data_IF_314914029356
#
_entry.id   IF_314914029356
#
_cell.length_a   1.000
_cell.length_b   1.000
_cell.length_c   1.000
_cell.angle_alpha   90.00
_cell.angle_beta   90.00
_cell.angle_gamma   90.00
#
_symmetry.space_group_name_H-M   'P 1'
#
loop_
_entity.id
_entity.type
_entity.pdbx_description
1 polymer ?
#
# COMPACT_ATOMS: atom_id res chain seq x y z
N UNK A 1 19.46 9.92 14.88
CA UNK A 1 18.57 10.44 14.37
C UNK A 1 17.70 8.55 14.04
N UNK A 2 16.61 8.81 14.39
CA UNK A 2 15.68 7.69 14.48
C UNK A 2 14.46 7.77 13.20
N UNK A 3 14.33 7.49 12.42
CA UNK A 3 13.72 7.65 11.88
C UNK A 3 11.85 7.10 12.22
N UNK A 4 11.32 7.98 11.56
CA UNK A 4 9.53 7.30 12.25
C UNK A 4 9.12 5.68 11.54
N UNK A 5 10.21 5.62 10.68
CA UNK A 5 9.43 4.22 9.57
C UNK A 5 10.48 3.07 9.74
N UNK A 6 11.35 3.18 11.39
CA UNK A 6 12.24 2.14 12.13
C UNK A 6 11.27 1.06 12.84
N UNK A 7 11.08 0.04 11.78
CA UNK A 7 10.44 -1.54 12.02
C UNK A 7 11.23 -1.64 13.03
N UNK A 8 11.06 -1.87 14.72
CA UNK A 8 11.58 -2.76 15.67
C UNK A 8 11.01 -4.33 15.62
N UNK A 9 10.92 -5.17 14.10
CA UNK A 9 10.71 -6.26 14.46
C UNK A 9 11.15 -6.90 13.14
N UNK A 10 11.23 -8.45 12.66
CA UNK A 10 12.15 -8.48 11.79
C UNK A 10 10.69 -8.12 10.41
N UNK A 11 11.18 -8.03 9.53
CA UNK A 11 10.40 -8.45 8.29
C UNK A 11 10.57 -9.62 7.55
N UNK A 12 9.37 -10.31 7.71
CA UNK A 12 9.29 -11.57 6.76
C UNK A 12 9.02 -11.30 5.17
N UNK A 13 10.81 -11.71 4.47
CA UNK A 13 10.60 -11.93 3.06
C UNK A 13 10.53 -13.36 2.73
N UNK A 14 9.36 -13.60 1.59
CA UNK A 14 9.72 -15.08 0.45
C UNK A 14 11.01 -14.72 -0.26
N UNK A 15 11.86 -15.68 -0.04
CA UNK A 15 12.83 -15.79 -1.11
C UNK A 15 12.13 -16.97 -2.33
N UNK A 16 13.19 -16.26 -3.30
CA UNK A 16 12.75 -16.77 -4.33
C UNK A 16 11.02 -16.17 -5.28
N UNK A 17 9.99 -15.31 -4.81
CA UNK A 17 9.24 -15.14 -5.34
C UNK A 17 9.20 -14.22 -6.20
N UNK A 18 8.64 -14.76 -7.21
CA UNK A 18 8.10 -13.79 -8.63
C UNK A 18 7.81 -12.46 -8.65
N UNK A 19 8.41 -11.51 -9.28
CA UNK A 19 7.61 -10.12 -8.41
C UNK A 19 6.44 -10.26 -9.95
N UNK A 20 5.49 -9.69 -9.21
CA UNK A 20 4.22 -9.63 -9.88
C UNK A 20 4.37 -8.10 -10.97
N UNK A 21 4.13 -8.40 -12.38
CA UNK A 21 4.25 -7.30 -12.84
C UNK A 21 2.78 -7.04 -13.40
N UNK A 22 2.57 -5.50 -12.90
CA UNK A 22 0.94 -4.68 -13.17
C UNK A 22 1.78 -3.49 -13.87
N UNK A 23 0.31 -3.75 -15.03
CA UNK A 23 0.27 -2.39 -15.46
C UNK A 23 0.03 -0.88 -14.24
N UNK A 24 -0.03 -0.06 -15.28
CA UNK A 24 -0.35 1.29 -14.70
C UNK A 24 -1.64 1.25 -14.47
N UNK A 25 -2.07 1.63 -12.63
CA UNK A 25 -3.46 1.58 -12.71
C UNK A 25 -4.04 0.33 -12.22
N UNK A 26 -2.77 -0.93 -12.18
CA UNK A 26 -3.79 -1.96 -12.05
C UNK A 26 -3.78 -2.34 -10.28
N UNK A 27 -4.92 -2.69 -9.89
CA UNK A 27 -4.36 -3.03 -8.11
C UNK A 27 -4.83 -4.40 -8.13
N UNK A 28 -3.38 -4.99 -7.29
CA UNK A 28 -3.30 -6.38 -6.95
C UNK A 28 -5.18 -7.33 -6.69
N UNK A 29 -5.69 -8.56 -7.17
CA UNK A 29 -6.68 -8.90 -6.53
C UNK A 29 -6.64 -9.12 -5.43
N UNK A 30 -5.50 -9.22 -4.14
CA UNK A 30 -5.26 -9.55 -3.06
C UNK A 30 -5.90 -7.91 -2.05
N UNK A 31 -5.72 -7.17 -3.04
CA UNK A 31 -6.09 -5.82 -2.26
C UNK A 31 -8.13 -5.53 -1.77
N UNK A 32 -8.85 -6.42 -3.02
CA UNK A 32 -10.13 -6.62 -2.59
C UNK A 32 -10.13 -7.10 -1.38
N UNK A 33 -9.62 -8.26 -0.67
CA UNK A 33 -10.21 -8.99 0.19
C UNK A 33 -10.05 -8.36 1.46
N UNK A 34 -9.47 -7.43 2.18
CA UNK A 34 -9.71 -6.40 3.20
C UNK A 34 -10.19 -4.78 3.13
N UNK A 35 -10.34 -4.06 4.02
CA UNK A 35 -10.24 -2.81 4.46
C UNK A 35 -8.95 -1.91 4.09
N UNK A 36 -8.62 -1.12 3.78
CA UNK A 36 -7.86 -0.20 3.06
C UNK A 36 -7.72 1.32 3.55
N UNK A 37 -6.88 1.56 3.76
CA UNK A 37 -6.54 2.93 4.61
C UNK A 37 -5.89 3.37 3.41
N UNK A 38 -6.94 4.20 2.38
CA UNK A 38 -6.34 5.07 1.22
C UNK A 38 -5.94 6.26 1.75
N UNK A 39 -5.28 7.27 0.85
CA UNK A 39 -3.92 8.31 1.01
C UNK A 39 -4.10 8.79 0.49
N UNK A 40 -4.86 9.92 -0.19
CA UNK A 40 -4.11 11.26 -1.42
C UNK A 40 -2.97 12.06 -0.10
N UNK A 41 -1.91 12.20 -1.10
CA UNK A 41 -0.90 12.87 -0.86
C UNK A 41 -0.78 14.23 -2.16
N UNK A 42 -0.04 15.18 -1.23
CA UNK A 42 -0.17 16.42 -2.46
C UNK A 42 1.87 15.98 -3.38
N UNK A 43 2.07 16.78 -4.16
CA UNK A 43 3.35 16.88 -4.67
C UNK A 43 4.18 17.36 -3.91
N UNK A 44 4.16 17.87 -2.90
CA UNK A 44 4.94 17.44 -1.95
C UNK A 44 5.34 16.65 -0.95
N UNK A 45 4.63 15.38 -1.08
CA UNK A 45 4.69 14.29 -0.15
C UNK A 45 3.57 14.43 0.74
N UNK A 46 2.79 15.52 0.91
CA UNK A 46 2.30 15.86 2.09
C UNK A 46 1.23 15.02 2.36
N UNK A 47 0.06 14.74 3.29
CA UNK A 47 -0.77 13.55 2.79
C UNK A 47 -2.13 14.53 3.26
N UNK A 48 -2.91 14.74 2.54
CA UNK A 48 -3.73 15.82 2.13
C UNK A 48 -5.59 14.92 2.75
N UNK A 49 -5.76 13.95 2.55
CA UNK A 49 -6.55 13.01 2.74
C UNK A 49 -7.01 11.87 3.18
N UNK A 50 -7.28 11.17 4.08
CA UNK A 50 -7.34 9.34 4.62
C UNK A 50 -8.55 8.87 5.07
N UNK A 51 -8.58 8.07 4.02
CA UNK A 51 -10.55 7.57 4.70
C UNK A 51 -9.74 5.86 4.74
N UNK A 52 -10.74 4.83 5.06
CA UNK A 52 -10.92 3.42 5.23
C UNK A 52 -11.93 3.04 4.04
N UNK A 53 -11.76 2.26 3.53
CA UNK A 53 -12.46 2.09 2.19
C UNK A 53 -12.31 0.43 2.16
N UNK A 54 -13.38 -0.19 1.83
CA UNK A 54 -13.33 -1.44 1.40
C UNK A 54 -12.01 -1.60 0.52
N UNK A 55 -11.76 -3.02 0.18
CA UNK A 55 -10.70 -2.97 -0.83
C UNK A 55 -11.46 -3.27 -2.47
N UNK A 56 -12.41 -3.53 -2.48
CA UNK A 56 -13.19 -3.92 -3.75
C UNK A 56 -13.81 -2.64 -4.03
N UNK A 57 -13.18 -1.23 -3.64
CA UNK A 57 -13.78 0.28 -3.96
C UNK A 57 -11.90 0.77 -4.51
N UNK A 58 -11.30 0.45 -4.04
CA UNK A 58 -9.86 1.39 -4.21
C UNK A 58 -9.08 0.61 -6.18
N UNK A 59 -10.11 -0.26 -6.88
CA UNK A 59 -9.57 -0.25 -8.53
C UNK A 59 -10.29 -0.08 -9.32
N UNK A 60 -11.27 0.78 -9.02
CA UNK A 60 -12.33 1.94 -10.18
C UNK A 60 -12.43 2.51 -10.51
#
# INVERSE_FOLDING_TARGET
MASPYRARGPVFIRRGAMPARLAANEVPPHVAHRLRSVRACDPADCRVAAEVREGVQVGG
#
